data_IF_744440228160
#
_entry.id   IF_744440228160
#
_cell.length_a   1.000
_cell.length_b   1.000
_cell.length_c   1.000
_cell.angle_alpha   90.00
_cell.angle_beta   90.00
_cell.angle_gamma   90.00
#
_symmetry.space_group_name_H-M   'P 1'
#
loop_
_entity.id
_entity.type
_entity.pdbx_description
1 polymer ?
#
# COMPACT_ATOMS: atom_id res chain seq x y z
N UNK A 1 42.24 42.53 0.15
CA UNK A 1 41.73 42.06 1.53
C UNK A 1 40.19 41.65 1.22
N UNK A 2 39.29 40.70 1.38
CA UNK A 2 38.12 40.81 1.26
C UNK A 2 37.19 40.49 0.70
N UNK A 3 36.41 39.84 0.48
CA UNK A 3 35.34 38.96 0.68
C UNK A 3 34.77 38.36 -0.11
N UNK A 4 34.48 37.23 -0.95
CA UNK A 4 33.35 36.83 -1.74
C UNK A 4 31.76 36.50 -0.77
N UNK A 5 30.90 37.17 -1.80
CA UNK A 5 30.16 36.42 -2.53
C UNK A 5 29.17 36.66 -3.45
N UNK A 6 28.93 35.95 -4.52
CA UNK A 6 27.82 36.26 -5.66
C UNK A 6 26.10 36.17 -4.99
N UNK A 7 26.14 37.13 -5.72
CA UNK A 7 23.71 37.27 -5.26
C UNK A 7 23.46 36.49 -5.75
N UNK A 8 23.29 35.33 -5.48
CA UNK A 8 22.34 34.30 -5.38
C UNK A 8 20.75 35.07 -4.84
N UNK A 9 20.06 35.48 -6.13
CA UNK A 9 18.44 35.20 -6.08
C UNK A 9 17.92 36.39 -6.76
N UNK A 10 17.86 35.91 -8.18
CA UNK A 10 16.66 36.61 -9.16
C UNK A 10 16.93 35.59 -10.19
N UNK A 11 16.02 34.65 -10.08
CA UNK A 11 15.06 33.23 -11.59
C UNK A 11 14.86 32.29 -11.13
N UNK A 12 14.42 32.00 -10.11
CA UNK A 12 13.82 30.60 -10.23
C UNK A 12 12.54 30.57 -11.44
N UNK A 13 12.30 30.60 -12.66
CA UNK A 13 11.68 30.21 -13.60
C UNK A 13 11.48 28.63 -13.46
N UNK A 14 10.16 28.36 -12.81
CA UNK A 14 10.05 26.72 -12.54
C UNK A 14 9.52 26.09 -14.27
N UNK A 15 10.92 26.01 -15.17
CA UNK A 15 10.29 25.28 -16.34
C UNK A 15 10.81 24.03 -15.59
N UNK A 16 9.33 23.47 -15.23
CA UNK A 16 9.51 22.32 -14.98
C UNK A 16 8.85 21.02 -16.49
N UNK A 17 10.73 20.87 -16.54
CA UNK A 17 10.95 19.93 -18.29
C UNK A 17 10.37 18.16 -17.33
N UNK A 18 9.26 17.69 -17.84
CA UNK A 18 8.48 16.11 -17.46
C UNK A 18 9.51 16.15 -18.53
N UNK A 19 10.66 14.92 -17.67
CA UNK A 19 11.38 14.06 -18.56
C UNK A 19 10.26 12.74 -18.61
N UNK A 20 10.13 11.99 -19.77
CA UNK A 20 8.93 10.88 -19.86
C UNK A 20 10.32 9.97 -19.09
N UNK A 21 9.80 9.83 -17.78
CA UNK A 21 10.46 8.30 -17.02
C UNK A 21 9.42 7.40 -17.22
N UNK A 22 10.26 6.18 -18.45
CA UNK A 22 9.56 5.07 -18.62
C UNK A 22 8.94 4.25 -17.43
N UNK A 23 7.72 4.91 -17.75
CA UNK A 23 6.63 3.25 -17.09
C UNK A 23 7.26 1.97 -16.95
N UNK A 24 7.62 1.45 -15.83
CA UNK A 24 8.97 0.04 -15.80
C UNK A 24 7.63 -0.70 -14.98
N UNK A 25 7.26 -1.77 -15.52
CA UNK A 25 6.18 -2.15 -15.28
C UNK A 25 6.77 -3.08 -13.77
N UNK A 26 6.29 -2.37 -12.51
CA UNK A 26 6.96 -2.96 -11.20
C UNK A 26 6.17 -4.68 -11.29
N UNK A 27 7.27 -5.25 -10.68
CA UNK A 27 7.10 -6.59 -10.46
C UNK A 27 5.86 -6.57 -9.18
N UNK A 28 4.82 -7.12 -9.78
CA UNK A 28 3.57 -7.31 -8.55
C UNK A 28 3.67 -7.40 -7.36
N UNK A 29 4.05 -6.79 -6.11
CA UNK A 29 4.71 -7.40 -4.99
C UNK A 29 3.60 -8.21 -4.74
N UNK A 30 3.88 -10.00 -4.71
CA UNK A 30 3.24 -10.67 -3.98
C UNK A 30 2.95 -10.60 -2.34
N UNK A 31 2.09 -10.44 -2.25
CA UNK A 31 1.90 -9.54 -0.95
C UNK A 31 1.86 -10.55 0.41
N UNK A 32 2.49 -10.64 1.25
CA UNK A 32 2.95 -11.53 2.06
C UNK A 32 1.74 -12.23 2.56
N UNK A 33 0.70 -11.14 2.65
CA UNK A 33 -0.97 -12.40 3.07
C UNK A 33 -1.07 -13.03 1.93
N UNK A 34 -1.10 -12.78 0.31
CA UNK A 34 -1.71 -13.45 -0.49
C UNK A 34 -0.69 -15.19 -0.67
N UNK A 35 0.44 -14.64 -0.13
CA UNK A 35 1.30 -15.92 -0.01
C UNK A 35 0.90 -16.83 0.95
N UNK A 36 0.72 -16.44 1.87
CA UNK A 36 -0.03 -17.08 3.21
C UNK A 36 -1.45 -18.05 3.12
N UNK A 37 -2.18 -16.85 2.52
CA UNK A 37 -3.66 -17.86 2.11
C UNK A 37 -3.27 -18.94 1.35
N UNK A 38 -2.79 -18.52 0.03
CA UNK A 38 -2.23 -19.27 -0.73
C UNK A 38 -1.80 -21.14 -0.48
N UNK A 39 -0.38 -20.46 0.45
CA UNK A 39 0.24 -21.52 1.21
C UNK A 39 -0.77 -22.71 2.46
N UNK A 40 -1.62 -21.80 2.55
CA UNK A 40 -2.94 -22.16 3.68
C UNK A 40 -4.27 -23.33 2.56
N UNK A 41 -4.41 -22.67 1.53
CA UNK A 41 -4.99 -23.44 1.07
C UNK A 41 -4.93 -24.54 -0.09
N UNK A 42 -3.46 -24.36 -0.30
CA UNK A 42 -2.77 -25.78 -0.73
C UNK A 42 -3.19 -26.99 0.10
N UNK A 43 -3.27 -26.88 1.42
CA UNK A 43 -3.40 -27.84 1.89
C UNK A 43 -4.83 -28.94 1.49
N UNK A 44 -5.87 -28.13 1.07
CA UNK A 44 -6.99 -28.35 0.79
C UNK A 44 -7.72 -28.58 -0.59
N UNK A 45 -7.01 -27.55 -1.38
CA UNK A 45 -7.47 -27.02 -2.51
C UNK A 45 -6.15 -27.50 -3.82
N UNK A 46 -6.53 -27.86 -5.35
CA UNK A 46 -5.42 -27.75 -6.00
C UNK A 46 -4.86 -26.46 -6.68
N UNK A 47 -3.85 -26.39 -7.25
CA UNK A 47 -2.78 -25.10 -7.51
C UNK A 47 -3.78 -24.23 -8.18
N UNK A 48 -4.84 -24.52 -9.02
CA UNK A 48 -5.59 -23.53 -9.94
C UNK A 48 -6.94 -22.83 -9.04
N UNK A 49 -7.10 -23.84 -8.33
CA UNK A 49 -8.17 -23.18 -7.25
C UNK A 49 -8.08 -22.59 -6.09
N UNK A 50 -6.92 -22.68 -5.60
CA UNK A 50 -6.25 -22.37 -4.51
C UNK A 50 -5.94 -20.89 -5.11
N UNK A 51 -5.43 -21.00 -5.87
CA UNK A 51 -4.69 -18.94 -6.90
C UNK A 51 -6.39 -18.85 -7.40
N UNK A 52 -7.41 -19.02 -7.90
CA UNK A 52 -8.25 -18.60 -7.95
C UNK A 52 -9.26 -18.12 -6.31
N UNK A 53 -9.21 -18.93 -5.36
CA UNK A 53 -9.68 -18.34 -4.09
C UNK A 53 -9.11 -17.56 -3.39
N UNK A 54 -7.73 -17.43 -3.60
CA UNK A 54 -6.76 -16.79 -3.13
C UNK A 54 -7.25 -14.95 -4.19
N UNK A 55 -7.41 -14.75 -5.00
CA UNK A 55 -7.24 -13.75 -6.00
C UNK A 55 -8.25 -12.78 -5.51
N UNK A 56 -9.99 -13.84 -5.91
CA UNK A 56 -11.02 -12.89 -5.20
C UNK A 56 -10.96 -12.81 -3.97
N UNK A 57 -10.16 -13.28 -2.75
CA UNK A 57 -10.28 -13.27 -1.71
C UNK A 57 -9.40 -11.60 -1.38
N UNK A 58 -8.65 -11.68 -2.42
CA UNK A 58 -7.19 -10.43 -1.97
C UNK A 58 -8.25 -9.30 -2.97
N UNK A 59 -9.44 -9.43 -3.79
CA UNK A 59 -10.13 -8.40 -4.52
C UNK A 59 -10.89 -7.83 -3.54
N UNK A 60 -11.57 -8.47 -2.99
CA UNK A 60 -12.34 -8.59 -2.04
C UNK A 60 -11.82 -7.85 -0.37
N UNK A 61 -10.74 -8.46 -0.30
CA UNK A 61 -10.21 -7.44 0.82
C UNK A 61 -9.90 -5.88 0.37
N UNK A 62 -9.48 -5.68 -0.89
CA UNK A 62 -8.94 -4.63 -0.82
C UNK A 62 -10.08 -4.03 -1.25
N UNK A 63 -10.93 -3.94 -1.64
CA UNK A 63 -12.48 -3.59 -2.20
C UNK A 63 -12.71 -3.10 -0.34
N UNK A 64 -12.73 -4.22 0.89
CA UNK A 64 -13.42 -3.79 1.85
C UNK A 64 -12.55 -3.06 2.45
N UNK A 65 -11.11 -2.74 2.81
CA UNK A 65 -10.35 -1.82 2.97
C UNK A 65 -10.69 -0.36 2.25
N UNK A 66 -10.63 -0.18 0.91
CA UNK A 66 -10.48 0.84 0.44
C UNK A 66 -12.06 1.57 0.94
N UNK A 67 -13.01 0.80 1.34
CA UNK A 67 -14.50 1.41 1.44
C UNK A 67 -14.71 1.59 3.11
N UNK A 68 -13.96 1.40 3.77
CA UNK A 68 -13.58 1.82 5.42
C UNK A 68 -13.97 3.41 5.58
N UNK A 69 -15.12 3.24 6.37
CA UNK A 69 -15.20 4.78 6.54
C UNK A 69 -14.55 5.49 7.86
N UNK A 70 -14.69 6.60 8.32
CA UNK A 70 -13.60 6.77 9.63
C UNK A 70 -14.52 6.65 10.57
N UNK A 71 -15.66 6.79 11.15
CA UNK A 71 -16.50 5.63 11.77
C UNK A 71 -16.21 4.37 11.99
N UNK A 72 -15.92 3.52 10.83
CA UNK A 72 -15.60 2.08 10.75
C UNK A 72 -14.44 1.95 11.44
N UNK A 73 -13.29 3.09 10.98
CA UNK A 73 -11.97 2.82 11.73
C UNK A 73 -11.81 3.27 13.42
N UNK A 74 -12.99 3.96 13.70
CA UNK A 74 -13.16 4.73 14.98
C UNK A 74 -13.35 3.27 15.73
N UNK A 75 -14.70 2.35 15.62
CA UNK A 75 -14.89 1.32 16.05
C UNK A 75 -13.97 0.20 16.22
N UNK A 76 -12.95 0.19 15.44
CA UNK A 76 -12.23 -0.84 14.97
C UNK A 76 -11.00 -0.52 16.24
N UNK A 77 -10.65 0.99 16.35
CA UNK A 77 -9.50 1.37 17.22
C UNK A 77 -10.41 1.15 18.77
N UNK A 78 -11.64 1.28 19.15
CA UNK A 78 -12.19 0.86 20.75
C UNK A 78 -12.28 -0.48 20.58
N UNK A 79 -13.36 -0.96 19.49
CA UNK A 79 -13.12 -2.50 20.04
C UNK A 79 -11.23 -2.93 20.78
N UNK A 80 -10.09 -3.07 19.96
CA UNK A 80 -9.18 -3.24 20.58
C UNK A 80 -8.84 -2.82 21.82
N UNK A 81 -9.46 -1.79 22.30
CA UNK A 81 -9.08 -0.88 23.39
C UNK A 81 -9.67 -1.73 24.75
N UNK A 82 -10.72 -2.22 24.17
CA UNK A 82 -11.64 -3.01 25.00
C UNK A 82 -11.57 -4.40 25.12
N UNK A 83 -10.94 -4.72 23.97
CA UNK A 83 -10.14 -6.28 24.30
C UNK A 83 -9.23 -6.20 24.99
N UNK A 84 -7.92 -5.06 25.42
CA UNK A 84 -6.74 -4.89 25.98
C UNK A 84 -7.29 -4.81 27.75
N UNK A 85 -8.30 -3.97 27.75
CA UNK A 85 -8.98 -3.85 29.24
C UNK A 85 -9.46 -4.82 29.97
N UNK A 86 -10.11 -6.08 29.29
CA UNK A 86 -10.81 -7.62 29.95
C UNK A 86 -9.91 -8.55 30.43
N UNK A 87 -8.46 -8.21 29.64
CA UNK A 87 -7.79 -9.21 29.98
C UNK A 87 -6.62 -8.74 30.78
#
# INVERSE_FOLDING_TARGET
MGSEMPEMWTNCSYHTNMKEDSFDPQPKQKTVLKDAIYKFLRQFYNESDSEKITDEFMKDFYRSISSLSLDDLEKLATSYLQDEKTN
#
